data_IF_662273889257
#
_entry.id   IF_662273889257
#
_cell.length_a   1.000
_cell.length_b   1.000
_cell.length_c   1.000
_cell.angle_alpha   90.00
_cell.angle_beta   90.00
_cell.angle_gamma   90.00
#
_symmetry.space_group_name_H-M   'P 1'
#
loop_
_entity.id
_entity.type
_entity.pdbx_description
1 polymer ?
#
# COMPACT_ATOMS: atom_id res chain seq x y z
N UNK A 1 21.66 -54.25 -41.80
CA UNK A 1 20.75 -53.99 -43.37
C UNK A 1 20.17 -52.57 -42.88
N UNK A 2 20.67 -51.74 -43.60
CA UNK A 2 20.28 -50.34 -42.92
C UNK A 2 19.44 -49.92 -44.53
N UNK A 3 18.31 -48.90 -44.02
CA UNK A 3 17.83 -48.24 -44.88
C UNK A 3 18.36 -46.74 -44.66
N UNK A 4 18.48 -45.82 -45.28
CA UNK A 4 18.12 -45.32 -46.78
C UNK A 4 17.23 -44.68 -46.04
N UNK A 5 17.40 -42.98 -45.92
CA UNK A 5 17.26 -41.53 -46.65
C UNK A 5 16.19 -41.46 -47.87
N UNK A 6 15.47 -40.70 -47.44
CA UNK A 6 14.50 -39.88 -48.44
C UNK A 6 14.72 -38.61 -47.85
N UNK A 7 15.67 -37.71 -49.08
CA UNK A 7 15.59 -36.77 -49.16
C UNK A 7 14.51 -35.72 -49.31
N UNK A 8 14.27 -34.74 -48.17
CA UNK A 8 13.69 -33.42 -48.44
C UNK A 8 14.31 -32.33 -49.20
N UNK A 9 13.78 -32.42 -50.28
CA UNK A 9 14.40 -31.48 -51.08
C UNK A 9 13.51 -30.76 -51.99
N UNK A 10 12.82 -29.44 -51.48
CA UNK A 10 12.24 -28.37 -52.02
C UNK A 10 12.74 -26.85 -51.67
N UNK A 11 13.51 -26.33 -51.92
CA UNK A 11 13.42 -24.86 -52.00
C UNK A 11 12.20 -24.25 -52.05
N UNK A 12 11.54 -23.51 -51.56
CA UNK A 12 10.75 -22.50 -51.62
C UNK A 12 11.55 -21.29 -51.04
N UNK A 13 12.59 -20.44 -51.55
CA UNK A 13 12.58 -18.94 -51.47
C UNK A 13 11.33 -18.50 -50.91
N UNK A 14 10.94 -18.32 -50.40
CA UNK A 14 9.79 -17.01 -49.59
C UNK A 14 10.50 -15.84 -49.21
N UNK A 15 10.97 -15.46 -49.87
CA UNK A 15 11.30 -13.93 -50.08
C UNK A 15 10.19 -13.16 -50.05
N UNK A 16 10.23 -12.54 -48.45
CA UNK A 16 8.89 -11.82 -48.12
C UNK A 16 9.09 -10.31 -48.98
N UNK A 17 7.81 -9.80 -49.79
CA UNK A 17 7.62 -8.58 -50.32
C UNK A 17 7.58 -7.87 -49.63
N UNK A 18 9.15 -7.22 -49.90
CA UNK A 18 9.47 -5.22 -49.41
C UNK A 18 8.50 -4.87 -49.70
N UNK A 19 7.39 -4.56 -49.09
CA UNK A 19 6.38 -3.18 -48.93
C UNK A 19 6.46 -2.92 -47.70
N UNK A 20 6.88 -1.46 -47.91
CA UNK A 20 7.02 -0.27 -47.23
C UNK A 20 6.84 -0.51 -45.98
N UNK A 21 7.14 -0.52 -44.59
CA UNK A 21 7.20 0.32 -43.43
C UNK A 21 7.04 1.86 -43.35
N UNK A 22 5.72 2.75 -43.98
CA UNK A 22 5.24 3.44 -43.24
C UNK A 22 4.75 3.13 -42.20
N UNK A 23 6.48 3.85 -41.73
CA UNK A 23 6.55 4.60 -40.08
C UNK A 23 4.77 5.05 -39.98
N UNK A 24 3.79 5.23 -39.67
CA UNK A 24 3.21 6.21 -39.14
C UNK A 24 3.97 6.14 -37.56
N UNK A 25 4.43 7.76 -37.64
CA UNK A 25 4.90 7.81 -36.22
C UNK A 25 3.92 8.76 -35.84
N UNK A 26 2.55 8.13 -35.34
CA UNK A 26 1.91 9.12 -34.74
C UNK A 26 2.62 10.37 -33.85
N UNK A 27 3.33 10.97 -34.67
CA UNK A 27 3.79 12.37 -33.97
C UNK A 27 3.02 13.12 -33.38
N UNK A 28 3.03 12.87 -31.56
CA UNK A 28 2.19 13.30 -30.49
C UNK A 28 2.48 14.68 -30.58
N UNK A 29 1.80 15.89 -31.67
CA UNK A 29 2.28 17.07 -31.54
C UNK A 29 2.36 17.29 -30.05
N UNK A 30 3.66 17.80 -29.76
CA UNK A 30 3.92 18.34 -28.74
C UNK A 30 3.44 19.60 -28.16
N UNK A 31 2.05 19.56 -27.80
CA UNK A 31 0.53 20.51 -27.70
C UNK A 31 1.64 21.01 -26.43
N UNK A 32 1.45 22.29 -26.24
CA UNK A 32 2.32 23.34 -26.12
C UNK A 32 1.59 23.24 -24.36
N UNK A 33 2.69 22.97 -23.46
CA UNK A 33 2.13 22.86 -22.25
C UNK A 33 1.50 23.68 -21.23
N UNK A 34 -0.03 23.97 -21.30
CA UNK A 34 -0.59 25.02 -21.42
C UNK A 34 -0.89 24.96 -19.68
N UNK A 35 -0.13 26.17 -19.40
CA UNK A 35 0.56 26.11 -18.04
C UNK A 35 -1.11 26.50 -17.32
N UNK A 36 -1.15 25.50 -16.17
CA UNK A 36 -2.93 25.89 -15.43
C UNK A 36 -2.51 27.20 -14.90
N UNK A 37 -3.62 27.53 -14.31
CA UNK A 37 -3.86 28.81 -13.70
C UNK A 37 -4.00 28.53 -11.71
N UNK A 38 -2.76 29.59 -11.42
CA UNK A 38 -2.51 29.25 -9.80
C UNK A 38 -4.13 28.28 -9.05
N UNK A 39 -5.29 29.03 -9.56
CA UNK A 39 -6.24 28.60 -8.93
C UNK A 39 -6.79 26.82 -9.78
N UNK A 40 -6.37 26.42 -10.65
CA UNK A 40 -6.53 25.29 -11.32
C UNK A 40 -5.25 24.30 -10.80
N UNK A 41 -4.62 24.88 -10.28
CA UNK A 41 -3.44 23.72 -9.97
C UNK A 41 -3.79 23.97 -8.24
N UNK A 42 -4.19 24.88 -7.57
CA UNK A 42 -4.86 25.02 -6.08
C UNK A 42 -5.55 23.85 -6.01
N UNK A 43 -6.92 23.81 -6.69
CA UNK A 43 -7.96 23.01 -6.95
C UNK A 43 -7.60 21.25 -6.95
N UNK A 44 -6.52 21.16 -7.83
CA UNK A 44 -6.31 19.86 -8.05
C UNK A 44 -5.28 19.74 -6.97
N UNK A 45 -4.65 20.31 -6.38
CA UNK A 45 -3.75 19.64 -4.74
C UNK A 45 -4.72 19.58 -3.90
N UNK A 46 -5.60 20.26 -3.64
CA UNK A 46 -6.67 20.07 -2.50
C UNK A 46 -7.37 18.76 -2.95
N UNK A 47 -7.92 18.50 -4.40
CA UNK A 47 -8.42 17.08 -4.80
C UNK A 47 -7.65 16.53 -4.39
N UNK A 48 -6.06 15.97 -4.86
CA UNK A 48 -5.13 15.12 -4.83
C UNK A 48 -4.79 15.12 -2.81
N UNK A 49 -4.57 16.11 -2.35
CA UNK A 49 -4.46 15.13 -0.79
C UNK A 49 -6.06 14.80 -0.34
N UNK A 50 -6.62 15.39 -0.24
CA UNK A 50 -8.18 14.70 0.23
C UNK A 50 -8.20 13.68 -0.32
N UNK A 51 -8.05 12.66 -1.74
CA UNK A 51 -7.91 11.49 -1.78
C UNK A 51 -6.92 10.59 -1.40
N UNK A 52 -5.31 11.14 -1.19
CA UNK A 52 -4.35 10.20 -0.33
C UNK A 52 -4.98 10.37 0.72
N UNK A 53 -5.53 11.40 1.52
CA UNK A 53 -5.61 11.34 2.93
C UNK A 53 -7.17 10.10 3.09
N UNK A 54 -8.17 9.83 2.55
CA UNK A 54 -8.71 8.92 2.30
C UNK A 54 -8.27 7.31 2.15
N UNK A 55 -6.95 7.36 1.11
CA UNK A 55 -6.34 6.55 0.75
C UNK A 55 -5.36 6.02 1.91
N UNK A 56 -5.05 6.84 2.89
CA UNK A 56 -4.16 6.59 3.84
C UNK A 56 -4.89 5.97 5.36
N UNK A 57 -6.49 6.13 4.68
CA UNK A 57 -7.30 5.65 6.09
C UNK A 57 -8.00 4.55 5.62
N UNK A 58 -7.60 3.82 4.74
CA UNK A 58 -8.91 2.78 4.10
C UNK A 58 -8.71 1.76 5.21
N UNK A 59 -7.46 1.53 5.47
CA UNK A 59 -7.68 -0.27 6.62
C UNK A 59 -6.89 0.34 7.93
N UNK A 60 -8.30 0.19 8.64
CA UNK A 60 -7.61 0.48 10.44
C UNK A 60 -8.49 -0.47 11.03
N UNK A 61 -8.04 -0.90 12.27
CA UNK A 61 -8.45 -1.99 13.58
C UNK A 61 -8.87 -0.85 14.63
N UNK A 62 -9.61 -1.46 15.31
CA UNK A 62 -10.30 -1.07 16.98
C UNK A 62 -10.04 -1.81 17.30
N UNK A 63 -9.53 -1.25 18.77
CA UNK A 63 -9.53 -2.14 19.98
C UNK A 63 -9.96 -1.51 21.29
N UNK A 64 -10.60 -2.43 22.14
CA UNK A 64 -11.13 -2.01 23.49
C UNK A 64 -9.61 -1.31 24.10
N UNK A 65 -9.85 0.39 24.47
CA UNK A 65 -8.92 0.93 25.21
C UNK A 65 -9.63 1.05 26.53
N UNK A 66 -8.71 0.79 27.36
CA UNK A 66 -8.72 1.46 29.12
C UNK A 66 -8.37 2.33 29.74
N UNK A 67 -9.02 3.32 29.91
CA UNK A 67 -9.29 4.94 29.78
C UNK A 67 -8.12 5.54 30.47
N UNK A 68 -7.14 4.39 31.42
CA UNK A 68 -5.89 5.33 31.52
C UNK A 68 -4.58 5.44 30.75
N UNK A 69 -4.95 4.45 29.35
CA UNK A 69 -3.71 4.46 28.61
C UNK A 69 -3.58 6.05 27.89
N UNK A 70 -2.30 6.51 27.92
CA UNK A 70 -1.79 7.50 27.37
C UNK A 70 -1.62 6.91 26.03
N UNK A 71 -1.57 8.05 24.89
CA UNK A 71 -1.05 7.70 23.47
C UNK A 71 0.45 6.91 23.52
N UNK A 72 1.64 7.78 23.99
CA UNK A 72 2.58 7.23 24.50
C UNK A 72 3.17 6.09 24.88
N UNK A 73 2.33 5.73 25.63
CA UNK A 73 2.22 4.42 26.23
C UNK A 73 1.70 3.24 25.04
N UNK A 74 0.41 3.79 24.72
CA UNK A 74 -0.12 2.81 23.32
C UNK A 74 0.99 2.59 21.75
N UNK A 75 1.48 3.55 22.07
CA UNK A 75 2.74 3.46 20.62
C UNK A 75 4.08 3.10 21.00
N UNK A 76 4.38 2.93 22.53
CA UNK A 76 5.12 2.29 23.43
C UNK A 76 4.98 0.66 22.84
N UNK A 77 3.59 0.21 23.15
CA UNK A 77 3.16 -1.16 22.57
C UNK A 77 3.29 -1.41 21.62
N UNK A 78 2.60 -1.03 21.01
CA UNK A 78 2.26 -1.11 19.44
C UNK A 78 3.78 -1.66 19.07
N UNK A 79 5.04 -0.49 19.18
CA UNK A 79 6.58 -0.46 18.81
C UNK A 79 6.95 -2.02 19.37
N UNK A 80 6.49 -2.38 20.99
CA UNK A 80 6.98 -4.06 21.26
C UNK A 80 6.46 -5.03 20.51
N UNK A 81 4.91 -4.89 19.77
CA UNK A 81 4.22 -5.76 18.96
C UNK A 81 5.00 -6.07 17.24
N UNK A 82 6.15 -5.04 17.29
CA UNK A 82 5.92 -4.85 15.97
C UNK A 82 5.46 -4.10 14.88
N UNK A 83 3.99 -3.59 15.37
CA UNK A 83 3.16 -3.33 14.57
C UNK A 83 2.97 -1.73 13.90
N UNK A 84 3.51 -2.17 12.63
CA UNK A 84 3.84 -0.71 11.95
C UNK A 84 2.39 -0.20 11.53
N UNK A 85 2.31 1.04 12.28
CA UNK A 85 1.07 1.94 11.87
C UNK A 85 1.11 2.93 11.10
N UNK A 86 0.11 3.83 10.73
CA UNK A 86 -0.03 5.16 9.79
C UNK A 86 -0.05 6.55 10.84
N UNK A 87 -1.62 5.87 11.73
CA UNK A 87 -2.07 6.67 12.80
C UNK A 87 -2.57 5.84 13.76
N UNK A 88 -2.70 6.74 14.81
CA UNK A 88 -3.18 5.99 15.89
C UNK A 88 -4.11 7.01 16.65
N UNK A 89 -5.12 6.99 17.28
CA UNK A 89 -6.46 7.78 17.20
C UNK A 89 -7.12 6.80 18.51
N UNK A 90 -7.66 8.04 19.59
CA UNK A 90 -8.87 7.37 20.82
C UNK A 90 -9.73 7.78 20.11
N UNK A 91 -11.10 6.85 20.45
CA UNK A 91 -12.28 7.18 20.18
C UNK A 91 -13.21 6.48 21.06
N UNK A 92 -13.85 7.38 22.29
CA UNK A 92 -14.59 6.57 22.94
C UNK A 92 -14.34 5.03 23.87
N UNK A 93 -13.28 5.15 24.45
CA UNK A 93 -13.34 3.58 24.94
C UNK A 93 -12.84 2.61 24.07
N UNK A 94 -12.50 3.43 22.64
CA UNK A 94 -11.41 2.75 21.43
C UNK A 94 -10.22 2.90 21.65
N UNK A 95 -9.25 1.91 20.83
CA UNK A 95 -8.19 2.51 19.73
C UNK A 95 -8.28 2.32 18.70
N UNK A 96 -8.15 2.88 17.52
CA UNK A 96 -8.23 3.23 16.22
C UNK A 96 -6.51 3.31 15.72
N UNK A 97 -6.25 1.97 15.36
CA UNK A 97 -5.12 2.06 14.67
C UNK A 97 -5.12 1.64 13.42
N UNK A 98 -4.81 2.62 12.52
CA UNK A 98 -4.51 2.73 11.19
C UNK A 98 -3.39 2.02 10.48
N UNK A 99 -3.39 1.04 9.31
CA UNK A 99 -2.46 0.70 9.00
C UNK A 99 -2.53 0.87 7.73
N UNK A 100 -1.23 0.73 6.45
CA UNK A 100 -0.81 0.69 5.66
C UNK A 100 -1.67 0.25 4.67
N UNK A 101 -1.58 -1.25 4.71
CA UNK A 101 -2.12 -2.32 3.63
C UNK A 101 -3.57 -3.27 4.17
N UNK A 102 -4.35 -3.81 3.63
CA UNK A 102 -5.41 -5.04 3.81
C UNK A 102 -4.69 -5.83 4.69
N UNK A 103 -3.14 -6.79 3.95
CA UNK A 103 -2.55 -7.58 4.73
C UNK A 103 -1.97 -7.52 6.26
N UNK A 104 -1.89 -6.43 6.16
CA UNK A 104 -1.25 -5.99 7.75
C UNK A 104 -2.40 -5.76 8.56
N UNK A 105 -3.38 -5.67 8.28
CA UNK A 105 -4.87 -5.80 8.97
C UNK A 105 -5.37 -6.78 9.65
N UNK A 106 -5.19 -7.74 8.30
CA UNK A 106 -5.35 -9.29 8.86
C UNK A 106 -4.60 -10.09 9.38
N UNK A 107 -2.93 -9.69 9.80
CA UNK A 107 -1.96 -9.70 10.94
C UNK A 107 -1.84 -9.51 11.93
N UNK A 108 -2.53 -8.31 12.09
CA UNK A 108 -3.00 -7.25 13.45
C UNK A 108 -4.20 -8.33 13.73
N UNK A 109 -5.06 -8.42 13.21
CA UNK A 109 -6.66 -9.00 13.73
C UNK A 109 -6.06 -10.58 14.19
N UNK A 110 -4.80 -11.25 13.78
CA UNK A 110 -4.43 -12.52 13.74
C UNK A 110 -3.39 -12.77 15.09
N UNK A 111 -2.37 -11.71 15.07
CA UNK A 111 -1.54 -11.75 15.77
C UNK A 111 -1.89 -11.21 17.65
N UNK A 112 -2.83 -9.96 17.53
CA UNK A 112 -2.75 -9.73 18.29
C UNK A 112 -3.72 -9.52 19.68
N UNK A 113 -3.78 -10.01 20.98
CA UNK A 113 -4.79 -10.08 21.56
C UNK A 113 -5.65 -9.04 21.80
N UNK A 114 -7.15 -9.34 21.39
CA UNK A 114 -8.07 -8.08 21.87
C UNK A 114 -8.37 -7.62 23.42
N UNK A 115 -7.67 -7.69 24.47
CA UNK A 115 -7.58 -7.61 25.70
C UNK A 115 -6.40 -6.92 25.85
N UNK A 116 -5.29 -6.90 24.90
CA UNK A 116 -3.78 -5.91 25.09
C UNK A 116 -3.83 -4.36 25.07
N UNK A 117 -5.14 -3.74 25.79
CA UNK A 117 -5.24 -2.87 26.13
C UNK A 117 -6.20 -2.73 27.15
N UNK A 118 -6.28 -3.81 27.72
CA UNK A 118 -7.16 -3.92 29.09
C UNK A 118 -6.55 -3.48 30.27
N UNK A 119 -7.22 -3.11 31.06
CA UNK A 119 -7.16 -2.42 32.57
C UNK A 119 -5.66 -3.78 33.30
N UNK A 120 -6.25 -4.59 33.18
CA UNK A 120 -5.27 -5.67 33.40
C UNK A 120 -3.71 -5.73 32.98
N UNK A 121 -3.43 -5.49 31.66
CA UNK A 121 -2.28 -5.21 30.67
C UNK A 121 -1.35 -3.93 30.62
N UNK A 122 -2.71 -3.14 31.25
CA UNK A 122 -2.12 -1.71 31.71
C UNK A 122 -0.93 -1.75 33.00
N UNK A 123 -1.63 -2.04 33.91
CA UNK A 123 -0.55 -2.18 34.71
C UNK A 123 1.27 -3.16 34.66
N UNK A 124 0.98 -3.77 33.78
CA UNK A 124 2.13 -4.56 33.43
C UNK A 124 2.97 -3.77 32.93
N UNK A 125 2.62 -3.01 31.62
CA UNK A 125 3.07 -1.89 30.66
C UNK A 125 3.82 -0.95 31.28
N UNK A 126 2.65 -0.42 32.50
CA UNK A 126 3.60 0.36 33.43
C UNK A 126 4.69 0.25 34.10
N UNK A 127 4.83 -0.71 34.53
CA UNK A 127 5.86 -1.53 35.29
C UNK A 127 6.97 -1.68 33.96
N UNK A 128 6.70 -2.33 33.16
CA UNK A 128 7.78 -2.28 32.41
C UNK A 128 8.56 -1.24 31.79
N UNK A 129 7.83 0.01 31.59
CA UNK A 129 7.97 1.59 31.67
C UNK A 129 8.45 2.01 32.88
N UNK A 130 9.04 1.54 34.21
CA UNK A 130 9.59 2.23 34.95
C UNK A 130 11.26 1.28 35.39
N UNK A 131 10.80 0.17 34.42
CA UNK A 131 12.32 -0.83 34.52
C UNK A 131 13.26 -0.41 33.17
N UNK A 132 12.81 0.38 32.22
CA UNK A 132 13.93 1.12 31.16
C UNK A 132 13.93 2.22 31.09
#
# INVERSE_FOLDING_TARGET
AGNQLEEYNDNEEITPPNEDLKENPTRRKNRPHRERSQAARKRKNKKRTKKLRLHRYRYYVTQPLYFKYSLPLVRMVLDEYNIDYVHVKRQEGYLVVGLKNKWLKKQYERQIPEDLFDGRNYQRHQQQRRTK
#
